data_IF_288462899868
#
_entry.id   IF_288462899868
#
_cell.length_a   1.000
_cell.length_b   1.000
_cell.length_c   1.000
_cell.angle_alpha   90.00
_cell.angle_beta   90.00
_cell.angle_gamma   90.00
#
_symmetry.space_group_name_H-M   'P 1'
#
loop_
_entity.id
_entity.type
_entity.pdbx_description
1 polymer ?
#
# COMPACT_ATOMS: atom_id res chain seq x y z
N UNK A 1 -28.94 -2.91 55.08
CA UNK A 1 -29.42 -4.21 55.05
C UNK A 1 -30.47 -3.84 54.21
N UNK A 2 -30.89 -4.80 52.80
CA UNK A 2 -31.52 -4.47 51.45
C UNK A 2 -30.72 -3.93 50.34
N UNK A 3 -29.48 -5.32 49.51
CA UNK A 3 -29.42 -4.98 48.30
C UNK A 3 -28.24 -5.67 47.76
N UNK A 4 -28.89 -6.96 48.07
CA UNK A 4 -28.01 -8.32 47.18
C UNK A 4 -29.53 -9.36 47.11
N UNK A 5 -30.24 -9.45 46.40
CA UNK A 5 -31.05 -10.23 45.70
C UNK A 5 -31.40 -9.87 44.25
N UNK A 6 -31.21 -9.38 43.26
CA UNK A 6 -31.37 -9.24 41.59
C UNK A 6 -30.16 -9.93 40.81
N UNK A 7 -29.30 -10.71 41.51
CA UNK A 7 -28.49 -11.00 39.82
C UNK A 7 -28.51 -12.98 39.50
N UNK A 8 -29.78 -13.51 40.30
CA UNK A 8 -29.83 -14.85 39.79
C UNK A 8 -30.82 -15.63 39.17
N UNK A 9 -31.41 -14.39 38.23
CA UNK A 9 -32.91 -14.98 37.34
C UNK A 9 -32.47 -14.75 36.23
N UNK A 10 -31.17 -14.53 35.71
CA UNK A 10 -31.22 -15.04 34.11
C UNK A 10 -30.53 -15.74 33.28
N UNK A 11 -29.61 -16.31 33.77
CA UNK A 11 -28.69 -17.65 33.78
C UNK A 11 -29.52 -18.81 33.37
N UNK A 12 -30.67 -19.01 33.12
CA UNK A 12 -31.82 -20.22 33.07
C UNK A 12 -32.87 -19.78 31.91
N UNK A 13 -32.23 -19.84 31.01
CA UNK A 13 -33.77 -19.77 29.27
C UNK A 13 -33.01 -19.02 28.12
N UNK A 14 -31.81 -19.74 28.24
CA UNK A 14 -31.03 -19.37 26.81
C UNK A 14 -30.03 -20.90 26.72
N UNK A 15 -30.36 -22.08 27.00
CA UNK A 15 -30.45 -23.39 26.72
C UNK A 15 -31.14 -24.17 25.64
N UNK A 16 -32.33 -24.04 25.85
CA UNK A 16 -33.14 -24.55 24.64
C UNK A 16 -34.05 -24.18 23.77
N UNK A 17 -32.91 -22.97 23.03
CA UNK A 17 -33.14 -22.76 21.59
C UNK A 17 -32.29 -22.83 20.59
N UNK A 18 -31.24 -23.98 20.61
CA UNK A 18 -30.33 -24.38 19.70
C UNK A 18 -30.65 -25.43 19.06
N UNK A 19 -31.37 -26.33 19.23
CA UNK A 19 -31.43 -27.40 18.73
C UNK A 19 -32.87 -27.45 17.66
N UNK A 20 -33.17 -26.81 16.77
CA UNK A 20 -34.22 -26.63 15.45
C UNK A 20 -34.22 -25.76 14.34
N UNK A 21 -32.71 -25.69 14.27
CA UNK A 21 -32.78 -25.02 12.65
C UNK A 21 -31.19 -26.15 11.71
N UNK A 22 -31.38 -27.05 11.88
CA UNK A 22 -30.26 -28.24 11.53
C UNK A 22 -30.88 -28.67 9.95
N UNK A 23 -32.33 -28.22 9.59
CA UNK A 23 -32.80 -29.00 8.19
C UNK A 23 -33.03 -28.29 7.35
N UNK A 24 -32.48 -27.13 6.76
CA UNK A 24 -32.37 -26.04 5.43
C UNK A 24 -31.27 -25.80 4.97
N UNK A 25 -30.15 -27.09 5.05
CA UNK A 25 -29.13 -26.60 3.94
C UNK A 25 -29.31 -27.21 2.80
N UNK A 26 -30.32 -26.82 1.85
CA UNK A 26 -30.53 -27.38 0.43
C UNK A 26 -29.20 -27.12 -0.15
N UNK A 27 -28.69 -28.43 -0.53
CA UNK A 27 -27.32 -28.41 -1.15
C UNK A 27 -27.74 -27.55 -2.85
N UNK A 28 -27.48 -26.22 -2.81
CA UNK A 28 -26.96 -25.69 -3.98
C UNK A 28 -25.49 -26.49 -4.45
N UNK A 29 -25.82 -27.80 -4.82
CA UNK A 29 -24.64 -27.59 -5.83
C UNK A 29 -23.90 -26.78 -6.61
N UNK A 30 -23.14 -25.89 -6.23
CA UNK A 30 -22.61 -25.05 -7.30
C UNK A 30 -21.99 -26.22 -8.17
N UNK A 31 -22.94 -25.74 -8.84
CA UNK A 31 -21.97 -26.52 -10.75
C UNK A 31 -20.60 -25.24 -11.05
N UNK A 32 -19.89 -25.46 -10.54
CA UNK A 32 -18.81 -24.37 -11.06
C UNK A 32 -18.68 -25.05 -12.29
N UNK A 33 -19.18 -24.23 -13.18
CA UNK A 33 -19.17 -24.27 -14.75
C UNK A 33 -17.64 -23.98 -14.97
N UNK A 34 -16.71 -25.17 -15.29
CA UNK A 34 -15.22 -24.85 -14.98
C UNK A 34 -15.69 -25.07 -16.60
N UNK A 35 -16.28 -24.55 -17.20
CA UNK A 35 -15.98 -24.42 -19.09
C UNK A 35 -14.65 -23.06 -18.83
N UNK A 36 -13.47 -23.50 -19.20
CA UNK A 36 -13.12 -22.67 -19.78
C UNK A 36 -13.73 -21.65 -20.75
N UNK A 37 -13.49 -20.48 -20.07
CA UNK A 37 -13.99 -19.39 -21.71
C UNK A 37 -12.96 -19.31 -22.40
N UNK A 38 -13.23 -19.66 -23.71
CA UNK A 38 -12.34 -19.89 -24.54
C UNK A 38 -11.92 -18.54 -25.14
N UNK A 39 -12.40 -17.11 -24.62
CA UNK A 39 -11.82 -16.11 -24.34
C UNK A 39 -10.31 -15.88 -23.64
N UNK A 40 -9.56 -16.72 -24.15
CA UNK A 40 -8.48 -17.02 -24.25
C UNK A 40 -7.49 -15.29 -24.08
N UNK A 41 -7.55 -14.56 -23.19
CA UNK A 41 -7.21 -13.18 -23.52
C UNK A 41 -5.94 -13.30 -23.36
N UNK A 42 -5.55 -13.52 -24.40
CA UNK A 42 -4.03 -13.29 -24.68
C UNK A 42 -3.24 -12.57 -23.52
N UNK A 43 -2.99 -13.02 -22.35
CA UNK A 43 -2.71 -12.13 -21.59
C UNK A 43 -0.81 -12.11 -22.27
N UNK A 44 -0.24 -10.57 -22.75
CA UNK A 44 0.50 -10.33 -23.46
C UNK A 44 1.42 -10.61 -22.48
N UNK A 45 2.61 -11.95 -22.66
CA UNK A 45 3.52 -12.32 -22.01
C UNK A 45 4.16 -11.19 -21.52
N UNK A 46 4.31 -10.71 -19.96
CA UNK A 46 4.72 -9.85 -19.19
C UNK A 46 6.40 -9.55 -19.99
N UNK A 47 6.60 -8.43 -20.60
CA UNK A 47 7.75 -8.66 -20.83
C UNK A 47 9.11 -8.73 -20.29
N UNK A 48 9.72 -9.90 -20.76
CA UNK A 48 10.85 -10.41 -19.95
C UNK A 48 12.26 -9.51 -19.28
N UNK A 49 12.42 -8.27 -19.94
CA UNK A 49 13.24 -7.54 -18.75
C UNK A 49 12.61 -6.81 -17.88
N UNK A 50 11.03 -6.65 -18.03
CA UNK A 50 10.40 -5.79 -16.79
C UNK A 50 10.38 -6.82 -15.73
N UNK A 51 9.82 -8.30 -15.84
CA UNK A 51 10.22 -9.18 -15.15
C UNK A 51 11.30 -9.58 -14.48
N UNK A 52 12.29 -9.99 -15.31
CA UNK A 52 13.67 -9.51 -14.72
C UNK A 52 14.16 -8.33 -13.57
N UNK A 53 13.80 -7.57 -14.23
CA UNK A 53 13.65 -5.87 -13.05
C UNK A 53 12.81 -6.02 -11.54
N UNK A 54 11.83 -6.81 -11.84
CA UNK A 54 11.20 -6.97 -10.76
C UNK A 54 11.45 -8.11 -9.83
N UNK A 55 12.22 -8.87 -10.15
CA UNK A 55 12.80 -10.45 -9.44
C UNK A 55 14.06 -9.51 -9.26
N UNK A 56 14.87 -8.46 -9.60
CA UNK A 56 15.99 -8.12 -9.15
C UNK A 56 15.58 -6.76 -7.91
N UNK A 57 14.78 -6.03 -8.23
CA UNK A 57 14.19 -5.28 -6.94
C UNK A 57 13.63 -6.37 -5.78
N UNK A 58 13.08 -7.13 -6.13
CA UNK A 58 12.82 -7.99 -4.75
C UNK A 58 13.42 -8.91 -4.15
N UNK A 59 14.83 -9.25 -5.23
CA UNK A 59 15.95 -9.69 -4.12
C UNK A 59 16.37 -8.47 -3.34
N UNK A 60 16.71 -7.90 -3.70
CA UNK A 60 17.29 -6.50 -3.02
C UNK A 60 16.42 -6.24 -1.85
N UNK A 61 15.25 -6.56 -1.96
CA UNK A 61 14.38 -5.71 -1.03
C UNK A 61 14.21 -7.09 0.49
N UNK A 62 14.77 -8.27 -0.29
CA UNK A 62 14.39 -9.23 0.57
C UNK A 62 16.39 -9.19 1.45
N UNK A 63 17.14 -8.81 0.90
CA UNK A 63 18.26 -8.99 1.28
C UNK A 63 18.54 -7.86 2.12
N UNK A 64 18.01 -6.63 2.04
CA UNK A 64 17.72 -5.18 3.13
C UNK A 64 17.16 -5.66 4.49
N UNK A 65 15.64 -6.55 4.10
CA UNK A 65 14.88 -6.97 4.82
C UNK A 65 15.64 -7.68 6.11
N UNK A 66 16.67 -8.90 5.38
CA UNK A 66 17.09 -9.74 6.41
C UNK A 66 18.49 -9.28 7.12
N UNK A 67 18.81 -8.78 6.39
CA UNK A 67 20.13 -7.82 6.82
C UNK A 67 19.82 -6.73 8.29
N UNK A 68 18.52 -6.11 7.65
CA UNK A 68 18.27 -5.12 9.06
C UNK A 68 17.08 -5.60 9.99
N UNK A 69 16.47 -6.31 9.25
CA UNK A 69 15.90 -7.01 11.14
C UNK A 69 16.62 -8.49 11.32
N UNK A 70 15.98 -8.30 12.57
CA UNK A 70 16.67 -9.75 13.45
C UNK A 70 14.78 -10.55 12.88
N UNK A 71 15.18 -11.96 13.36
CA UNK A 71 13.84 -13.33 13.23
C UNK A 71 12.76 -12.85 13.96
N UNK A 72 13.45 -12.40 15.38
CA UNK A 72 11.75 -11.30 16.25
C UNK A 72 11.45 -10.55 15.84
N UNK A 73 12.17 -9.08 15.17
CA UNK A 73 11.43 -8.46 14.40
C UNK A 73 10.64 -8.48 13.25
N UNK A 74 11.44 -9.20 12.33
CA UNK A 74 10.39 -10.21 11.02
C UNK A 74 9.12 -10.79 11.28
N UNK A 75 9.04 -11.33 12.56
CA UNK A 75 7.76 -12.39 13.01
C UNK A 75 7.12 -11.69 13.81
N UNK A 76 7.55 -10.34 14.61
CA UNK A 76 6.27 -9.76 15.61
C UNK A 76 5.78 -8.21 14.99
N UNK A 77 6.58 -7.89 14.11
CA UNK A 77 6.52 -6.50 13.51
C UNK A 77 5.79 -6.75 12.05
N UNK A 78 6.16 -7.63 11.56
CA UNK A 78 5.90 -8.01 9.74
C UNK A 78 5.33 -9.13 9.69
N UNK A 79 5.33 -10.24 10.95
CA UNK A 79 4.50 -11.08 10.32
C UNK A 79 4.91 -12.47 9.65
N UNK A 80 6.26 -12.11 9.77
CA UNK A 80 7.27 -12.60 8.21
C UNK A 80 8.19 -14.01 8.94
N UNK A 81 7.70 -15.40 8.67
CA UNK A 81 8.43 -16.13 9.56
C UNK A 81 8.99 -17.26 8.72
N UNK A 82 9.37 -16.68 6.93
CA UNK A 82 9.98 -17.66 6.20
C UNK A 82 11.39 -17.28 6.26
N UNK A 83 12.23 -17.85 5.64
CA UNK A 83 13.67 -17.81 5.19
C UNK A 83 14.02 -16.55 4.28
N UNK A 84 15.51 -16.10 4.40
CA UNK A 84 15.62 -15.52 2.91
C UNK A 84 15.58 -15.60 1.56
N UNK A 85 15.78 -17.46 1.67
CA UNK A 85 15.31 -17.97 0.32
C UNK A 85 14.02 -18.21 0.01
N UNK A 86 13.28 -18.30 1.12
CA UNK A 86 11.66 -18.55 0.72
C UNK A 86 11.17 -17.02 0.43
N UNK A 87 12.07 -15.91 1.00
CA UNK A 87 11.52 -14.73 0.89
C UNK A 87 11.45 -14.12 -0.70
N UNK A 88 12.06 -14.84 -1.78
CA UNK A 88 11.38 -14.22 -2.84
C UNK A 88 10.08 -14.94 -3.23
N UNK A 89 9.80 -16.02 -3.13
CA UNK A 89 8.68 -16.87 -3.34
C UNK A 89 7.19 -15.95 -2.55
N UNK A 90 7.42 -15.20 -1.21
CA UNK A 90 6.27 -14.97 -0.65
C UNK A 90 6.87 -13.56 -0.64
N UNK A 91 7.68 -12.65 -1.56
CA UNK A 91 7.53 -11.15 -1.49
C UNK A 91 6.63 -10.64 -2.29
N UNK A 92 5.33 -11.42 -2.57
CA UNK A 92 4.68 -10.46 -2.84
C UNK A 92 3.80 -9.54 -2.03
N UNK A 93 3.52 -10.48 -0.73
CA UNK A 93 3.39 -9.65 0.73
C UNK A 93 4.13 -8.17 1.12
N UNK A 94 5.27 -8.22 0.24
CA UNK A 94 6.01 -6.89 0.34
C UNK A 94 5.16 -5.72 -0.37
N UNK A 95 5.29 -5.01 0.46
CA UNK A 95 5.03 -3.21 -0.33
C UNK A 95 5.00 -2.74 -1.47
N UNK A 96 6.36 -2.96 -1.78
CA UNK A 96 6.61 -3.20 -3.06
C UNK A 96 6.91 -3.51 -4.24
N UNK A 97 5.64 -4.55 -4.23
CA UNK A 97 4.89 -5.14 -5.55
C UNK A 97 4.55 -4.40 -6.57
N UNK A 98 5.58 -4.27 -7.61
CA UNK A 98 5.57 -4.03 -8.89
C UNK A 98 4.21 -4.44 -9.12
N UNK A 99 2.93 -3.93 -9.77
CA UNK A 99 2.10 -4.53 -10.22
C UNK A 99 1.92 -4.50 -11.79
N UNK A 100 2.81 -5.42 -12.06
CA UNK A 100 3.77 -5.82 -13.34
C UNK A 100 2.74 -5.79 -14.38
N UNK A 101 1.33 -6.32 -14.74
CA UNK A 101 0.55 -6.58 -15.33
C UNK A 101 0.00 -5.25 -15.55
N UNK A 102 -0.22 -4.40 -14.93
CA UNK A 102 -0.86 -2.88 -15.07
C UNK A 102 0.34 -2.46 -16.18
N UNK A 103 1.55 -2.60 -15.19
CA UNK A 103 2.72 -1.51 -15.51
C UNK A 103 3.22 -1.98 -17.30
N UNK A 104 3.26 -3.31 -17.67
CA UNK A 104 3.63 -3.96 -18.66
C UNK A 104 2.24 -3.70 -19.27
N UNK A 105 1.02 -3.19 -19.73
CA UNK A 105 -0.05 -2.53 -20.28
C UNK A 105 0.15 -1.27 -20.03
N UNK A 106 0.68 -0.54 -19.61
CA UNK A 106 0.71 0.65 -19.84
C UNK A 106 2.29 0.81 -20.81
N UNK A 107 2.82 0.40 -20.39
CA UNK A 107 4.64 0.00 -21.42
C UNK A 107 4.08 -0.28 -22.95
N UNK A 108 2.94 -1.14 -22.99
CA UNK A 108 3.03 -1.49 -24.19
C UNK A 108 1.86 -0.88 -25.31
N UNK A 109 0.93 0.28 -24.17
CA UNK A 109 0.34 1.15 -25.01
C UNK A 109 0.81 2.41 -24.94
N UNK A 110 2.44 2.47 -24.67
CA UNK A 110 3.03 3.61 -24.67
C UNK A 110 2.52 4.78 -23.53
N UNK A 111 2.18 4.83 -22.74
CA UNK A 111 1.93 5.48 -21.35
C UNK A 111 2.91 5.66 -20.75
N UNK A 112 3.56 4.56 -20.72
CA UNK A 112 4.66 4.84 -19.52
C UNK A 112 5.82 4.58 -20.38
N UNK A 113 6.96 4.97 -20.54
CA UNK A 113 8.39 4.87 -21.02
C UNK A 113 9.29 4.16 -19.88
N UNK A 114 9.88 3.26 -20.04
CA UNK A 114 11.59 2.99 -18.68
C UNK A 114 12.44 3.12 -19.62
N UNK A 115 12.98 3.72 -18.55
CA UNK A 115 14.21 4.50 -17.98
C UNK A 115 15.59 3.19 -17.60
N UNK A 116 16.45 2.17 -18.57
CA UNK A 116 16.43 1.45 -17.67
C UNK A 116 17.93 1.76 -16.99
N UNK A 117 18.21 2.52 -17.51
CA UNK A 117 19.68 3.24 -16.72
C UNK A 117 19.14 3.72 -15.00
N UNK A 118 17.72 4.06 -15.34
CA UNK A 118 17.50 4.53 -14.25
C UNK A 118 16.83 3.61 -13.01
N UNK A 119 16.34 2.38 -13.59
CA UNK A 119 16.23 1.23 -13.34
C UNK A 119 17.45 0.59 -12.55
N UNK A 120 18.45 0.23 -13.04
CA UNK A 120 19.63 0.16 -12.37
C UNK A 120 20.12 0.67 -11.32
N UNK A 121 19.94 1.86 -11.65
CA UNK A 121 20.44 3.21 -9.90
C UNK A 121 18.71 2.74 -9.10
N UNK A 122 17.89 2.55 -9.23
CA UNK A 122 16.86 2.07 -8.32
C UNK A 122 16.93 0.66 -7.32
N UNK A 123 17.82 -0.85 -8.48
CA UNK A 123 18.52 -1.86 -7.61
C UNK A 123 19.12 -1.42 -6.86
N UNK A 124 20.28 -0.71 -7.71
CA UNK A 124 21.47 -0.18 -6.91
C UNK A 124 21.40 0.60 -5.24
N UNK A 125 20.90 1.47 -5.32
CA UNK A 125 19.41 2.48 -4.24
C UNK A 125 18.97 1.77 -3.19
N UNK A 126 18.15 0.30 -3.34
CA UNK A 126 18.26 -0.50 -2.37
C UNK A 126 19.12 -1.32 -2.05
N UNK A 127 20.61 -1.91 -2.70
CA UNK A 127 20.97 -2.64 -2.18
C UNK A 127 22.44 -2.24 -1.17
N UNK A 128 22.12 -0.56 -1.39
CA UNK A 128 23.00 0.14 -0.40
C UNK A 128 22.36 0.81 0.39
N UNK A 129 21.56 0.63 0.66
CA UNK A 129 20.50 1.75 1.78
C UNK A 129 20.73 0.72 3.01
N UNK A 130 20.71 2.19 3.88
CA UNK A 130 21.11 1.48 5.54
C UNK A 130 20.09 1.41 6.34
N UNK A 131 20.06 0.44 7.43
CA UNK A 131 18.96 -0.15 7.68
C UNK A 131 18.15 1.57 8.97
N UNK A 132 18.64 2.56 8.85
CA UNK A 132 18.24 3.53 9.50
C UNK A 132 16.93 4.14 8.44
N UNK A 133 17.71 3.59 6.95
CA UNK A 133 16.68 4.47 5.83
C UNK A 133 15.72 3.63 5.59
N UNK A 134 15.57 2.23 6.02
CA UNK A 134 15.04 1.41 5.86
C UNK A 134 13.38 1.61 5.90
N UNK A 135 12.35 2.30 5.91
CA UNK A 135 11.19 2.68 7.29
C UNK A 135 9.98 2.33 6.33
N UNK A 136 8.79 2.07 7.29
CA UNK A 136 7.36 1.60 6.93
C UNK A 136 6.75 2.08 5.82
N UNK A 137 7.22 3.24 5.56
CA UNK A 137 5.66 4.18 5.14
C UNK A 137 5.91 4.65 3.93
N UNK A 138 6.63 4.44 3.00
CA UNK A 138 6.56 4.81 1.51
C UNK A 138 7.11 3.89 0.89
N UNK A 139 6.27 3.07 -0.06
CA UNK A 139 6.43 2.85 -1.41
C UNK A 139 7.76 2.80 -2.21
N UNK A 140 8.58 2.20 -2.24
CA UNK A 140 10.00 2.21 -2.68
C UNK A 140 10.07 3.25 -3.77
N UNK A 141 8.62 3.00 -4.40
CA UNK A 141 9.12 3.90 -6.04
C UNK A 141 8.82 5.20 -6.01
N UNK A 142 8.27 5.72 -4.80
CA UNK A 142 7.82 7.15 -4.33
C UNK A 142 9.29 7.85 -3.77
N UNK A 143 10.03 7.05 -3.25
CA UNK A 143 10.91 7.77 -2.35
C UNK A 143 12.53 7.79 -2.91
N UNK A 144 13.00 6.75 -3.46
CA UNK A 144 14.01 6.30 -4.25
C UNK A 144 14.23 7.34 -5.49
N UNK A 145 15.48 8.08 -5.38
CA UNK A 145 15.40 8.97 -7.20
C UNK A 145 15.13 7.90 -8.37
N UNK A 146 16.25 6.86 -8.08
CA UNK A 146 15.88 6.00 -8.98
C UNK A 146 15.02 5.47 -9.34
N UNK A 147 13.77 4.93 -8.55
CA UNK A 147 12.49 3.97 -8.64
C UNK A 147 11.37 5.69 -8.91
N UNK A 148 11.72 6.19 -8.81
CA UNK A 148 10.89 7.11 -9.01
C UNK A 148 10.98 7.74 -10.95
N UNK A 149 12.44 8.20 -11.55
CA UNK A 149 12.72 8.25 -12.59
C UNK A 149 13.10 7.09 -13.38
N UNK A 150 12.88 6.17 -13.10
CA UNK A 150 12.60 5.01 -14.38
C UNK A 150 11.53 4.60 -14.98
N UNK A 151 10.15 5.64 -14.83
CA UNK A 151 9.13 5.36 -15.03
C UNK A 151 8.87 6.97 -15.92
N UNK A 152 8.85 6.98 -17.17
CA UNK A 152 8.72 8.36 -17.93
C UNK A 152 7.60 8.47 -18.16
N UNK A 153 6.68 9.02 -17.52
CA UNK A 153 5.19 9.42 -18.23
C UNK A 153 5.09 10.06 -19.30
N UNK A 154 3.82 9.29 -19.94
CA UNK A 154 3.61 10.03 -21.45
C UNK A 154 2.20 10.70 -21.43
N UNK A 155 1.32 10.31 -20.56
CA UNK A 155 -0.34 10.83 -20.33
C UNK A 155 -0.23 11.84 -20.12
N UNK A 156 -0.88 13.05 -20.77
CA UNK A 156 -1.39 14.55 -20.30
C UNK A 156 -2.32 14.02 -19.92
N UNK A 157 -2.77 15.74 -19.34
CA UNK A 157 -4.36 15.47 -18.28
C UNK A 157 -5.43 15.70 -19.10
N UNK A 158 -6.07 14.66 -18.75
CA UNK A 158 -7.26 14.18 -19.47
C UNK A 158 -7.16 13.20 -20.12
N UNK A 159 -6.01 12.19 -20.25
CA UNK A 159 -5.75 11.12 -20.93
C UNK A 159 -6.00 10.01 -20.08
N UNK A 160 -6.77 8.80 -20.61
CA UNK A 160 -7.15 7.96 -19.61
C UNK A 160 -5.87 7.34 -19.29
N UNK A 161 -6.33 7.04 -17.69
CA UNK A 161 -5.15 6.18 -17.14
C UNK A 161 -5.40 5.04 -15.65
N UNK A 162 -4.83 4.23 -15.57
CA UNK A 162 -4.88 3.45 -14.34
C UNK A 162 -3.70 3.55 -13.15
N UNK A 163 -2.78 3.67 -13.93
CA UNK A 163 -1.53 3.99 -12.48
C UNK A 163 -1.03 5.70 -12.42
N UNK A 164 -0.60 6.14 -11.64
CA UNK A 164 -0.45 7.34 -10.78
C UNK A 164 0.81 7.82 -11.90
N UNK A 165 1.73 6.93 -12.41
CA UNK A 165 3.05 6.96 -12.94
C UNK A 165 2.95 7.09 -14.86
N UNK A 166 1.40 6.87 -15.12
CA UNK A 166 1.52 7.13 -16.70
C UNK A 166 1.37 8.53 -16.83
N UNK A 167 0.68 9.37 -15.87
CA UNK A 167 0.31 10.83 -15.80
C UNK A 167 1.86 11.47 -15.72
N UNK A 168 1.78 12.78 -17.03
CA UNK A 168 2.82 13.62 -16.56
C UNK A 168 2.78 14.57 -15.19
N UNK A 169 1.34 14.56 -15.04
CA UNK A 169 1.16 14.93 -13.73
C UNK A 169 1.84 14.56 -12.43
N UNK A 170 1.72 13.01 -12.46
CA UNK A 170 1.76 12.32 -11.20
C UNK A 170 0.59 11.75 -10.53
N UNK A 171 -0.59 11.74 -11.13
CA UNK A 171 -1.80 11.94 -11.07
C UNK A 171 -3.04 11.64 -12.04
N UNK A 172 -3.53 9.72 -11.35
CA UNK A 172 -4.48 9.36 -12.26
C UNK A 172 -5.97 9.60 -11.60
N UNK A 173 -6.54 10.41 -11.80
CA UNK A 173 -7.91 10.71 -10.88
C UNK A 173 -8.92 9.55 -11.15
N UNK A 174 -9.17 9.16 -10.06
CA UNK A 174 -10.04 7.80 -9.81
C UNK A 174 -11.52 8.79 -10.12
N UNK A 175 -12.48 7.80 -11.23
CA UNK A 175 -13.97 8.15 -11.29
C UNK A 175 -14.84 7.46 -10.53
N UNK A 176 -15.02 7.90 -9.44
CA UNK A 176 -15.59 7.09 -8.22
C UNK A 176 -17.45 7.39 -8.52
N UNK A 177 -17.71 8.23 -9.36
CA UNK A 177 -19.49 8.98 -9.90
C UNK A 177 -19.58 8.17 -11.09
N UNK A 178 -19.29 7.82 -12.22
CA UNK A 178 -19.93 7.03 -13.23
C UNK A 178 -18.96 5.57 -12.90
N UNK A 179 -19.89 4.40 -13.25
CA UNK A 179 -18.68 3.21 -13.00
C UNK A 179 -18.36 2.89 -14.00
N UNK A 180 -18.91 3.25 -15.56
CA UNK A 180 -18.02 2.71 -16.99
C UNK A 180 -17.22 4.15 -16.88
N UNK A 181 -16.93 4.86 -16.83
CA UNK A 181 -16.25 6.43 -17.08
C UNK A 181 -14.62 5.57 -16.70
N UNK A 182 -13.95 6.10 -17.42
CA UNK A 182 -12.50 5.69 -17.37
C UNK A 182 -11.54 6.50 -16.38
N UNK A 183 -10.89 6.49 -15.58
CA UNK A 183 -9.60 7.04 -15.02
C UNK A 183 -9.28 8.45 -15.74
N UNK A 184 -9.07 9.25 -15.24
CA UNK A 184 -7.91 10.06 -16.38
C UNK A 184 -7.14 11.06 -15.65
N UNK A 185 -6.09 11.45 -16.14
CA UNK A 185 -4.74 11.99 -15.51
C UNK A 185 -5.40 13.53 -15.24
N UNK A 186 -5.20 13.92 -14.35
CA UNK A 186 -5.35 15.08 -13.94
C UNK A 186 -4.38 16.13 -12.82
N UNK A 187 -4.36 17.47 -13.09
CA UNK A 187 -3.27 17.99 -12.27
C UNK A 187 -3.42 17.80 -10.45
N UNK A 188 -2.83 17.85 -9.82
CA UNK A 188 -3.07 17.35 -8.66
C UNK A 188 -3.18 18.85 -7.43
N UNK A 189 -4.10 18.46 -6.40
CA UNK A 189 -4.39 19.26 -5.59
C UNK A 189 -2.88 20.34 -5.13
N UNK A 190 -2.66 21.70 -5.25
CA UNK A 190 -1.81 21.74 -4.47
C UNK A 190 -2.15 21.88 -2.89
N UNK A 191 -0.61 22.88 -1.96
CA UNK A 191 -1.14 22.86 -0.63
C UNK A 191 -2.26 24.52 -0.86
N UNK A 192 -3.37 24.09 -0.17
CA UNK A 192 -4.18 25.23 0.15
C UNK A 192 -5.54 24.90 -0.78
N UNK A 193 -5.36 23.51 -2.01
CA UNK A 193 -6.52 23.58 -2.55
C UNK A 193 -7.56 22.68 -2.04
N UNK A 194 -8.73 22.52 -2.48
CA UNK A 194 -9.61 21.44 -1.92
C UNK A 194 -9.33 19.77 -2.19
N UNK A 195 -9.46 18.76 -1.77
CA UNK A 195 -8.93 17.42 -1.51
C UNK A 195 -9.86 16.76 -1.39
N UNK A 196 -11.08 17.64 -1.15
CA UNK A 196 -12.35 16.14 -1.15
C UNK A 196 -12.41 15.37 -2.06
N UNK A 197 -12.22 15.78 -3.30
CA UNK A 197 -11.52 14.57 -4.17
C UNK A 197 -10.81 14.14 -4.95
N UNK A 198 -9.59 14.25 -4.33
CA UNK A 198 -8.33 14.26 -4.85
C UNK A 198 -7.54 13.82 -3.78
N UNK A 199 -5.97 13.30 -3.87
CA UNK A 199 -4.82 13.39 -3.39
C UNK A 199 -3.93 14.65 -3.26
N UNK A 200 -3.29 14.67 -2.03
CA UNK A 200 -2.55 15.60 -1.64
C UNK A 200 -1.07 15.37 -2.12
N UNK A 201 -0.12 16.31 -2.81
CA UNK A 201 1.15 15.92 -3.26
C UNK A 201 1.70 15.47 -2.13
N UNK A 202 2.69 14.63 -2.38
CA UNK A 202 3.92 13.86 -1.72
C UNK A 202 4.68 14.73 -0.70
N UNK A 203 4.40 14.64 0.52
CA UNK A 203 5.13 15.63 1.68
C UNK A 203 3.77 16.37 2.12
N UNK A 204 2.76 16.43 1.85
CA UNK A 204 1.21 17.03 2.12
C UNK A 204 0.52 15.58 2.61
N UNK A 205 -0.79 16.51 3.10
CA UNK A 205 -2.42 15.62 4.06
C UNK A 205 -3.48 16.40 3.09
N UNK A 206 -4.31 15.64 3.03
CA UNK A 206 -5.59 16.36 3.10
C UNK A 206 -6.34 16.58 4.50
N UNK A 207 -6.66 17.64 4.76
CA UNK A 207 -7.43 17.90 5.96
C UNK A 207 -8.42 17.45 6.34
N UNK A 208 -9.27 16.67 7.06
CA UNK A 208 -10.08 16.36 6.89
C UNK A 208 -11.55 17.58 7.44
N UNK A 209 -10.79 17.92 8.34
CA UNK A 209 -12.27 19.05 8.95
C UNK A 209 -12.75 20.30 7.92
N UNK A 210 -11.57 20.63 6.71
CA UNK A 210 -11.74 22.00 6.12
C UNK A 210 -11.77 21.46 4.69
N UNK A 211 -10.95 20.13 4.41
CA UNK A 211 -10.80 19.43 3.17
C UNK A 211 -10.08 19.96 2.54
N UNK A 212 -8.52 20.62 2.80
CA UNK A 212 -7.32 21.47 2.24
C UNK A 212 -6.30 20.47 2.29
N UNK A 213 -5.52 20.53 1.19
CA UNK A 213 -4.38 20.00 1.47
C UNK A 213 -2.94 20.77 2.00
N UNK A 214 -2.30 19.83 3.00
CA UNK A 214 -1.82 20.66 3.73
C UNK A 214 -0.40 20.23 3.92
N UNK A 215 0.50 21.00 4.05
CA UNK A 215 2.01 20.61 4.47
C UNK A 215 2.01 19.47 5.72
N UNK A 216 2.92 18.46 5.61
CA UNK A 216 2.88 17.88 6.79
C UNK A 216 3.79 18.16 7.86
N UNK A 217 3.35 17.86 9.16
CA UNK A 217 4.04 18.39 9.90
C UNK A 217 5.38 17.78 10.46
N UNK A 218 6.57 18.15 10.64
CA UNK A 218 7.63 17.64 11.49
C UNK A 218 7.77 16.90 12.43
N UNK A 219 8.55 16.04 13.02
CA UNK A 219 8.94 15.56 14.04
C UNK A 219 8.83 17.05 15.59
N UNK A 220 8.28 16.44 16.44
CA UNK A 220 8.01 17.10 17.69
C UNK A 220 6.90 18.13 17.83
N UNK A 221 6.24 18.67 16.31
CA UNK A 221 5.23 19.34 16.31
C UNK A 221 3.56 18.62 16.34
N UNK A 222 3.21 19.55 17.31
CA UNK A 222 1.74 18.99 17.91
C UNK A 222 1.08 18.00 17.08
N UNK A 223 0.32 17.21 17.09
CA UNK A 223 -0.70 16.63 15.79
C UNK A 223 -1.59 16.11 16.26
N UNK A 224 -2.68 15.75 15.89
CA UNK A 224 -3.96 15.09 16.01
C UNK A 224 -4.17 13.96 15.38
N UNK A 225 -3.63 13.67 14.47
CA UNK A 225 -3.80 12.07 13.00
C UNK A 225 -2.62 11.86 12.69
N UNK A 226 -1.70 10.54 12.29
CA UNK A 226 -0.90 10.18 12.01
C UNK A 226 -0.28 10.94 10.67
N UNK A 227 -1.58 11.35 9.60
CA UNK A 227 -1.00 11.57 8.70
C UNK A 227 -0.94 12.95 8.25
N UNK A 228 -1.02 13.65 9.83
CA UNK A 228 -0.94 15.19 9.45
C UNK A 228 0.83 14.94 9.97
N UNK A 229 1.80 14.20 10.45
CA UNK A 229 2.81 14.20 10.41
C UNK A 229 3.35 13.07 9.08
N UNK A 230 4.83 14.13 8.75
CA UNK A 230 6.00 13.42 7.92
C UNK A 230 5.96 11.97 8.20
N UNK A 231 6.03 11.71 8.95
CA UNK A 231 6.80 10.32 9.26
C UNK A 231 5.39 9.34 9.93
N UNK A 232 4.14 9.80 9.41
CA UNK A 232 2.92 9.24 9.67
C UNK A 232 2.69 8.82 11.16
N UNK A 233 3.14 9.14 12.25
CA UNK A 233 3.23 9.16 13.34
C UNK A 233 2.77 10.03 14.50
N UNK A 234 1.54 9.78 15.08
CA UNK A 234 1.42 10.98 16.27
C UNK A 234 1.35 10.14 17.71
N UNK A 235 2.28 10.13 17.69
CA UNK A 235 2.46 9.17 19.36
C UNK A 235 2.56 10.20 20.66
N UNK A 236 2.04 9.80 21.67
CA UNK A 236 2.42 10.88 23.01
C UNK A 236 3.51 10.75 22.98
N UNK A 237 3.98 12.00 23.89
CA UNK A 237 5.14 11.87 24.12
C UNK A 237 5.36 11.62 25.98
N UNK A 238 6.51 11.91 26.89
CA UNK A 238 6.36 12.15 27.98
C UNK A 238 5.79 12.54 28.77
N UNK A 239 5.24 13.78 28.08
CA UNK A 239 4.02 14.56 29.21
C UNK A 239 2.49 14.31 28.58
N UNK A 240 2.18 13.33 27.70
CA UNK A 240 1.21 12.45 27.13
C UNK A 240 0.30 13.40 26.43
N UNK A 241 1.15 14.41 25.54
CA UNK A 241 0.90 15.14 24.51
C UNK A 241 1.10 14.65 23.25
N UNK A 242 0.31 14.61 22.51
CA UNK A 242 0.53 13.94 20.65
C UNK A 242 1.24 15.00 20.02
N UNK A 243 2.11 13.99 20.07
CA UNK A 243 3.59 14.77 19.00
C UNK A 243 4.17 14.09 17.75
N UNK A 244 4.40 14.45 17.00
CA UNK A 244 4.57 14.14 15.10
C UNK A 244 5.70 13.57 16.23
N UNK A 245 6.24 11.92 15.98
CA UNK A 245 7.57 11.42 16.27
C UNK A 245 8.19 10.87 14.69
N UNK A 246 9.88 11.08 14.99
CA UNK A 246 10.46 10.52 13.59
C UNK A 246 10.11 9.30 12.65
N UNK A 247 10.71 8.99 11.58
CA UNK A 247 10.67 8.38 11.19
C UNK A 247 10.94 7.20 11.62
N UNK A 248 10.61 5.88 12.09
CA UNK A 248 10.93 4.72 12.42
C UNK A 248 11.43 4.39 11.30
N UNK A 249 13.28 3.38 11.70
CA UNK A 249 13.10 2.63 10.34
C UNK A 249 12.17 1.15 11.04
N UNK A 250 12.14 0.40 10.18
CA UNK A 250 10.94 -0.59 9.60
C UNK A 250 11.97 -1.62 11.05
N UNK A 251 12.98 -1.67 11.28
CA UNK A 251 13.82 -2.60 12.11
C UNK A 251 14.83 -1.73 12.77
N UNK A 252 14.59 -1.72 14.21
CA UNK A 252 16.01 -1.14 15.12
C UNK A 252 17.26 -1.76 15.14
N UNK A 253 17.33 -2.88 14.79
CA UNK A 253 18.75 -3.32 15.27
C UNK A 253 18.59 -4.05 16.68
N UNK A 254 18.87 -5.26 17.10
CA UNK A 254 19.45 -5.22 18.30
C UNK A 254 20.68 -4.50 18.89
#
# INVERSE_FOLDING_TARGET
MIQKTFQNRLAMSLVALSMALSWACGGSTVEIDNRQNEDDQDYEEIDPQLRAFADEVRRAECQVLFNCCDARERIERLGISYSEEECLTNAGLLPSGLGLAMLNEAIVSERIVVDWDAADMCVNAFTTQSCSEFTEREAIRTTLPGCRQMLIPQSENGDECILDEECISGYCHRNVFEEDAADVCAEMSGVGDDCSMSSCPTGTFCDSIDYTCRQTLRAGSSCYRAQECRSGRCDPNEQGELRCSEVAPICQGD
#
